data_IF_063069559479
#
_entry.id   IF_063069559479
#
_cell.length_a   1.000
_cell.length_b   1.000
_cell.length_c   1.000
_cell.angle_alpha   90.00
_cell.angle_beta   90.00
_cell.angle_gamma   90.00
#
_symmetry.space_group_name_H-M   'P 1'
#
loop_
_entity.id
_entity.type
_entity.pdbx_description
1 polymer ?
#
# COMPACT_ATOMS: atom_id res chain seq x y z
N UNK A 1 5.78 8.27 13.72
CA UNK A 1 6.47 7.35 13.02
C UNK A 1 6.54 6.38 13.94
N UNK A 2 6.69 6.53 15.49
CA UNK A 2 6.94 5.41 16.16
C UNK A 2 8.36 4.57 16.44
N UNK A 3 9.67 5.94 16.56
CA UNK A 3 11.02 6.15 16.42
C UNK A 3 11.53 6.51 18.04
N UNK A 4 11.59 5.95 18.59
CA UNK A 4 12.10 7.07 20.10
C UNK A 4 13.35 7.80 19.44
N UNK A 5 13.57 8.98 20.34
CA UNK A 5 14.67 9.66 20.33
C UNK A 5 16.06 9.21 20.68
N UNK A 6 16.50 8.21 21.04
CA UNK A 6 17.30 7.68 20.40
C UNK A 6 18.38 7.20 19.14
N UNK A 7 17.19 7.19 18.22
CA UNK A 7 17.48 6.84 16.75
C UNK A 7 18.10 8.23 16.02
N UNK A 8 18.15 9.41 16.42
CA UNK A 8 18.44 10.51 15.81
C UNK A 8 19.73 10.33 15.51
N UNK A 9 20.58 9.97 16.17
CA UNK A 9 22.25 9.86 15.51
C UNK A 9 22.38 8.55 15.15
N UNK A 10 21.56 7.34 15.39
CA UNK A 10 22.15 6.04 13.86
C UNK A 10 22.01 6.57 12.80
N UNK A 11 23.56 6.14 12.38
CA UNK A 11 23.39 5.67 10.42
C UNK A 11 22.66 4.60 9.80
N UNK A 12 22.25 4.78 8.61
CA UNK A 12 21.39 4.06 8.05
C UNK A 12 21.54 2.47 8.05
N UNK A 13 22.99 1.98 8.39
CA UNK A 13 23.24 0.60 8.61
C UNK A 13 22.77 0.33 9.80
N UNK A 14 22.67 0.83 10.68
CA UNK A 14 22.19 0.59 12.28
C UNK A 14 21.05 0.52 12.52
N UNK A 15 20.36 0.70 11.25
CA UNK A 15 18.77 0.49 10.91
C UNK A 15 18.08 -0.50 10.71
N UNK A 16 16.98 -1.18 11.11
CA UNK A 16 16.57 -2.40 10.49
C UNK A 16 15.86 -1.78 8.95
N UNK A 17 15.61 -2.92 8.10
CA UNK A 17 14.52 -2.24 6.96
C UNK A 17 13.12 -1.89 7.29
N UNK A 18 12.66 -2.23 8.03
CA UNK A 18 11.00 -1.49 8.62
C UNK A 18 12.09 -0.15 9.41
N UNK A 19 12.58 0.01 10.18
CA UNK A 19 12.64 1.61 10.58
C UNK A 19 13.51 2.19 9.39
N UNK A 20 14.29 2.17 9.12
CA UNK A 20 14.54 2.64 7.46
C UNK A 20 13.69 3.30 6.41
N UNK A 21 12.81 2.15 6.21
CA UNK A 21 11.63 2.77 6.09
C UNK A 21 10.67 3.91 6.57
N UNK A 22 10.56 4.18 8.22
CA UNK A 22 9.83 5.00 8.44
C UNK A 22 10.85 6.18 8.76
N UNK A 23 12.04 5.96 8.98
CA UNK A 23 13.25 7.06 7.96
C UNK A 23 12.50 7.87 7.01
N UNK A 24 12.38 7.05 6.27
CA UNK A 24 12.24 7.50 4.37
C UNK A 24 10.63 8.10 4.37
N UNK A 25 10.08 7.76 5.18
CA UNK A 25 8.63 8.17 5.55
C UNK A 25 8.28 9.47 6.20
N UNK A 26 9.20 9.39 7.02
CA UNK A 26 9.32 10.86 7.68
C UNK A 26 9.30 11.81 6.93
N UNK A 27 10.94 11.54 6.34
CA UNK A 27 11.64 12.64 5.61
C UNK A 27 11.01 13.03 4.65
N UNK A 28 9.61 12.62 3.69
CA UNK A 28 8.95 12.71 2.78
C UNK A 28 7.93 14.03 3.47
N UNK A 29 7.51 13.12 4.65
CA UNK A 29 6.15 14.08 5.44
C UNK A 29 6.33 15.43 5.78
N UNK A 30 8.13 15.59 6.29
CA UNK A 30 8.63 16.67 6.54
C UNK A 30 8.24 18.39 5.97
N UNK A 31 7.75 18.15 5.06
CA UNK A 31 6.91 19.15 3.77
C UNK A 31 5.86 19.56 3.86
N UNK A 32 5.07 18.29 4.63
CA UNK A 32 3.87 18.71 4.58
C UNK A 32 2.81 18.66 3.43
N UNK A 33 3.02 17.54 2.30
CA UNK A 33 3.18 17.47 1.13
C UNK A 33 1.72 17.02 1.27
N UNK A 34 0.88 17.52 0.53
CA UNK A 34 -0.82 16.56 0.15
C UNK A 34 -0.66 15.82 -1.12
N UNK A 35 0.64 15.83 -1.42
CA UNK A 35 0.33 14.11 -2.06
C UNK A 35 2.13 13.26 -1.60
N UNK A 36 1.43 12.19 -1.52
CA UNK A 36 3.07 11.37 -1.73
C UNK A 36 2.65 10.45 -2.61
N UNK A 37 4.04 9.80 -3.19
CA UNK A 37 4.35 9.15 -4.31
C UNK A 37 4.89 8.07 -3.43
N UNK A 38 4.70 6.98 -3.25
CA UNK A 38 4.91 5.72 -2.96
C UNK A 38 5.29 4.59 -3.77
N UNK A 39 6.58 4.77 -4.36
CA UNK A 39 7.48 3.23 -5.35
C UNK A 39 7.93 2.40 -4.48
N UNK A 40 7.34 0.94 -4.30
CA UNK A 40 7.45 -0.30 -4.07
C UNK A 40 7.56 0.02 -2.44
N UNK A 41 6.80 0.78 -1.42
CA UNK A 41 7.22 0.81 -0.09
C UNK A 41 7.71 -0.43 0.69
N UNK A 42 7.00 -1.75 0.39
CA UNK A 42 7.52 -2.51 1.29
C UNK A 42 8.40 -3.66 0.97
N UNK A 43 8.69 -3.84 -0.91
CA UNK A 43 9.66 -4.72 -1.11
C UNK A 43 10.76 -5.25 -0.59
N UNK A 44 11.52 -4.92 0.35
CA UNK A 44 12.09 -5.04 0.75
C UNK A 44 12.36 -5.71 2.51
N UNK A 45 10.70 -6.22 2.49
CA UNK A 45 10.46 -6.16 3.98
C UNK A 45 9.99 -7.97 4.53
N UNK A 46 9.94 -7.99 5.13
CA UNK A 46 9.36 -9.16 5.85
C UNK A 46 8.03 -9.03 5.52
N UNK A 47 7.01 -10.15 6.09
CA UNK A 47 5.39 -9.58 5.98
C UNK A 47 5.50 -9.54 7.47
N UNK A 48 5.76 -9.50 8.29
CA UNK A 48 5.08 -8.68 9.80
C UNK A 48 5.96 -7.50 9.78
N UNK A 49 6.58 -7.03 8.87
CA UNK A 49 7.18 -5.53 9.11
C UNK A 49 6.58 -5.11 7.70
N UNK A 50 6.20 -5.50 6.78
CA UNK A 50 5.55 -4.84 5.95
C UNK A 50 3.96 -4.57 6.26
N UNK A 51 3.32 -5.34 7.18
CA UNK A 51 1.76 -5.03 8.06
C UNK A 51 2.17 -4.18 8.44
N UNK A 52 3.32 -3.93 9.44
CA UNK A 52 3.27 -2.33 10.13
C UNK A 52 3.80 -1.12 9.37
N UNK A 53 4.53 -1.14 8.67
CA UNK A 53 4.51 0.17 7.43
C UNK A 53 3.30 0.18 7.24
N UNK A 54 2.31 -0.83 6.42
CA UNK A 54 1.06 -0.23 5.95
C UNK A 54 0.15 0.45 6.31
N UNK A 55 0.48 -0.13 7.97
CA UNK A 55 -0.94 0.62 8.85
C UNK A 55 -0.39 1.53 9.25
N UNK A 56 1.04 2.02 9.35
CA UNK A 56 1.71 3.35 9.57
C UNK A 56 1.06 4.25 8.49
N UNK A 57 0.93 4.12 7.44
CA UNK A 57 1.35 4.99 6.21
C UNK A 57 -0.77 5.02 6.08
N UNK A 58 -1.27 4.14 6.23
CA UNK A 58 -2.53 4.21 5.90
C UNK A 58 -3.43 5.44 7.56
N UNK A 59 -2.53 5.26 8.47
CA UNK A 59 -3.27 5.86 9.76
C UNK A 59 -2.77 7.55 9.44
N UNK A 60 -1.50 7.24 8.61
CA UNK A 60 -0.90 8.91 8.47
C UNK A 60 -1.71 9.71 7.44
N UNK A 61 -1.87 8.64 6.55
CA UNK A 61 -3.14 9.08 5.12
C UNK A 61 -4.37 9.88 5.60
N UNK A 62 -4.88 8.83 7.01
CA UNK A 62 -6.00 9.48 7.15
C UNK A 62 -6.05 10.83 8.57
N UNK A 63 -4.65 10.89 9.29
CA UNK A 63 -4.57 11.99 9.90
C UNK A 63 -4.69 13.25 9.61
N UNK A 64 -3.58 12.68 8.15
CA UNK A 64 -3.28 14.47 7.63
C UNK A 64 -4.15 14.46 6.04
N UNK A 65 -5.04 13.74 5.55
CA UNK A 65 -5.93 14.00 4.56
C UNK A 65 -4.61 13.70 3.42
N UNK A 66 -4.11 13.14 3.21
CA UNK A 66 -3.05 12.75 2.27
C UNK A 66 -3.34 11.75 1.23
N UNK A 67 -3.20 12.30 0.23
CA UNK A 67 -3.27 11.51 -1.60
C UNK A 67 -1.96 10.63 -1.23
N UNK A 68 -3.02 9.44 -1.84
CA UNK A 68 -1.56 8.54 -2.06
C UNK A 68 -1.55 7.80 -3.83
N UNK A 69 -0.10 7.63 -4.26
CA UNK A 69 -0.22 7.37 -5.53
C UNK A 69 0.62 6.11 -5.15
N UNK A 70 0.44 4.88 -5.27
CA UNK A 70 1.13 3.71 -4.97
C UNK A 70 1.60 3.20 -6.32
N UNK A 71 3.03 2.66 -6.86
CA UNK A 71 2.94 1.68 -7.31
C UNK A 71 3.53 0.49 -6.37
N UNK A 72 2.70 -0.74 -6.95
CA UNK A 72 3.31 -2.25 -6.31
C UNK A 72 3.08 -3.20 -7.11
N UNK A 73 4.03 -3.60 -7.30
CA UNK A 73 3.54 -5.65 -7.54
C UNK A 73 2.91 -6.34 -7.15
N UNK A 74 2.46 -6.03 -5.90
CA UNK A 74 1.64 -6.65 -4.53
C UNK A 74 -0.07 -6.12 -4.89
N UNK A 75 -0.70 -6.81 -5.27
CA UNK A 75 -1.87 -7.20 -5.50
C UNK A 75 -2.97 -6.87 -4.22
N UNK A 76 -2.36 -7.59 -2.93
CA UNK A 76 -2.71 -7.39 -1.66
C UNK A 76 -2.72 -6.13 -1.10
N UNK A 77 -1.67 -5.37 -1.00
CA UNK A 77 -0.87 -3.92 -0.45
C UNK A 77 -2.01 -3.23 -1.66
N UNK A 78 -2.25 -2.97 -2.46
CA UNK A 78 -2.79 -2.38 -3.45
C UNK A 78 -4.40 -2.40 -2.89
N UNK A 79 -4.80 -3.54 -3.10
CA UNK A 79 -6.40 -3.71 -2.59
C UNK A 79 -6.89 -3.06 -1.68
N UNK A 80 -5.56 -2.89 -0.28
CA UNK A 80 -5.79 -2.37 1.17
C UNK A 80 -5.85 -1.27 0.91
N UNK A 81 -4.91 -0.78 0.38
CA UNK A 81 -4.42 1.08 0.44
C UNK A 81 -5.31 1.88 -0.28
N UNK A 82 -5.56 1.53 -1.95
CA UNK A 82 -5.82 2.26 -2.90
C UNK A 82 -7.65 2.31 -3.04
N UNK A 83 -8.03 2.84 -3.44
CA UNK A 83 -9.27 3.08 -3.85
C UNK A 83 -9.56 2.54 -5.47
N UNK A 84 -8.46 3.19 -6.21
CA UNK A 84 -8.37 2.75 -7.62
C UNK A 84 -7.71 2.07 -8.14
N UNK A 85 -7.20 1.53 -9.07
CA UNK A 85 -6.16 0.62 -9.88
C UNK A 85 -5.87 1.02 -11.23
N UNK A 86 -4.60 1.65 -11.54
CA UNK A 86 -4.34 1.83 -12.64
C UNK A 86 -3.51 0.16 -13.13
N UNK A 87 -3.32 -0.87 -13.77
CA UNK A 87 -3.26 -1.69 -14.60
C UNK A 87 -2.32 -0.99 -15.47
N UNK A 88 -0.69 -1.45 -15.79
CA UNK A 88 0.11 -1.09 -16.66
C UNK A 88 1.22 -2.23 -16.96
N UNK A 89 1.24 -2.59 -18.50
CA UNK A 89 1.91 -3.67 -19.12
C UNK A 89 2.60 -3.00 -20.34
N UNK A 90 3.94 -3.01 -20.60
CA UNK A 90 4.57 -2.86 -21.53
C UNK A 90 4.68 -1.08 -21.35
N UNK A 91 4.60 -0.24 -20.76
CA UNK A 91 4.52 1.09 -20.59
C UNK A 91 3.38 1.78 -20.76
N UNK A 92 2.24 1.04 -20.78
CA UNK A 92 1.09 1.19 -21.14
C UNK A 92 -0.01 0.77 -20.29
N UNK A 93 -1.03 2.10 -20.23
CA UNK A 93 -2.20 1.71 -18.91
C UNK A 93 -2.83 0.65 -20.04
N UNK A 94 -3.29 -0.29 -19.07
CA UNK A 94 -4.22 -1.28 -20.01
C UNK A 94 -5.69 -1.56 -19.72
N UNK A 95 -5.78 -1.19 -18.14
CA UNK A 95 -6.93 -1.10 -17.40
C UNK A 95 -6.99 -0.23 -16.31
N UNK A 96 -8.38 -0.09 -15.84
CA UNK A 96 -8.15 0.66 -14.68
C UNK A 96 -9.86 0.13 -14.03
N UNK A 97 -9.74 -0.58 -12.87
CA UNK A 97 -10.40 -0.98 -11.93
C UNK A 97 -10.95 -0.31 -10.90
N UNK A 98 -11.99 -0.08 -10.28
CA UNK A 98 -12.21 0.33 -8.87
C UNK A 98 -12.50 -0.81 -8.10
N UNK A 99 -11.85 -0.22 -6.64
CA UNK A 99 -11.95 -1.41 -5.45
C UNK A 99 -12.67 -2.61 -5.52
N UNK A 100 -14.42 -2.03 -5.96
CA UNK A 100 -15.68 -3.07 -6.72
C UNK A 100 -15.10 -3.95 -7.61
N UNK A 101 -14.44 -3.72 -8.67
CA UNK A 101 -14.17 -4.50 -9.88
C UNK A 101 -12.98 -5.43 -9.14
N UNK A 102 -11.95 -5.21 -8.13
CA UNK A 102 -11.02 -5.86 -7.49
C UNK A 102 -11.76 -6.67 -6.80
N UNK A 103 -12.60 -6.43 -5.61
CA UNK A 103 -12.77 -7.16 -4.82
C UNK A 103 -14.00 -8.30 -5.95
N UNK A 104 -14.03 -7.61 -6.48
CA UNK A 104 -15.50 -9.23 -7.81
C UNK A 104 -14.55 -9.60 -8.73
N UNK A 105 -13.14 -9.82 -8.14
CA UNK A 105 -12.29 -10.12 -9.43
C UNK A 105 -12.97 -9.82 -10.80
N UNK A 106 -13.20 -8.63 -11.14
CA UNK A 106 -13.93 -8.43 -12.47
C UNK A 106 -12.95 -7.63 -13.51
N UNK A 107 -12.32 -8.56 -14.22
CA UNK A 107 -11.29 -7.64 -15.60
C UNK A 107 -12.08 -8.25 -16.92
N UNK A 108 -11.45 -7.09 -17.49
CA UNK A 108 -11.83 -6.67 -19.00
C UNK A 108 -10.62 -7.55 -19.86
N UNK A 109 -9.06 -7.22 -19.44
CA UNK A 109 -8.33 -7.16 -20.16
C UNK A 109 -7.73 -8.33 -19.39
N UNK A 110 -7.07 -9.25 -20.73
CA UNK A 110 -6.22 -10.43 -20.69
C UNK A 110 -4.98 -10.69 -19.42
N UNK A 111 -4.62 -9.61 -19.87
CA UNK A 111 -2.98 -9.32 -18.64
C UNK A 111 -3.55 -9.04 -17.02
N UNK A 112 -4.82 -8.20 -16.81
CA UNK A 112 -4.78 -8.38 -15.68
C UNK A 112 -6.16 -9.57 -14.81
N UNK A 113 -6.26 -10.33 -15.94
CA UNK A 113 -6.97 -11.44 -15.03
C UNK A 113 -5.95 -12.21 -14.70
N UNK A 114 -4.63 -12.71 -15.65
CA UNK A 114 -3.26 -13.23 -15.23
C UNK A 114 -2.57 -12.96 -14.55
N UNK A 115 -2.82 -11.53 -13.91
CA UNK A 115 -2.36 -10.69 -12.89
C UNK A 115 -3.09 -10.97 -11.57
N UNK A 116 -4.56 -11.15 -11.60
CA UNK A 116 -5.03 -11.63 -10.46
C UNK A 116 -5.71 -13.05 -10.58
N UNK A 117 -5.16 -13.67 -11.00
CA UNK A 117 -5.11 -15.17 -10.74
C UNK A 117 -3.87 -15.60 -10.01
N UNK A 118 -2.67 -14.75 -10.58
CA UNK A 118 -1.04 -15.30 -10.14
C UNK A 118 -1.18 -14.59 -8.48
N UNK A 119 -2.21 -14.38 -8.60
CA UNK A 119 -2.26 -13.04 -6.70
C UNK A 119 -2.69 -13.47 -5.54
N UNK A 120 -3.02 -15.45 -6.16
CA UNK A 120 -3.59 -16.32 -4.96
C UNK A 120 -2.71 -16.07 -3.39
N UNK A 121 -3.29 -15.23 -2.40
CA UNK A 121 -2.95 -15.15 -1.36
C UNK A 121 -4.09 -13.71 -0.62
N UNK A 122 -4.58 -13.17 -1.48
CA UNK A 122 -5.88 -12.01 -1.31
C UNK A 122 -6.91 -12.92 -0.40
N UNK A 123 -7.14 -13.04 0.64
CA UNK A 123 -8.81 -13.92 1.25
C UNK A 123 -8.90 -12.30 1.85
N UNK A 124 -10.50 -12.24 0.97
CA UNK A 124 -11.30 -11.20 1.57
C UNK A 124 -11.31 -11.16 3.07
N UNK A 125 -11.28 -10.59 4.13
CA UNK A 125 -11.81 -10.07 5.44
C UNK A 125 -13.09 -9.93 5.45
N UNK A 126 -13.75 -11.20 5.54
CA UNK A 126 -15.10 -11.13 5.80
C UNK A 126 -15.86 -9.68 6.82
N UNK A 127 -16.11 -8.57 6.05
CA UNK A 127 -16.54 -7.55 6.59
C UNK A 127 -17.52 -6.39 6.02
N UNK A 128 -18.60 -7.07 5.90
CA UNK A 128 -20.08 -6.67 5.54
C UNK A 128 -20.99 -8.08 6.09
N UNK A 129 -20.81 -8.01 7.32
CA UNK A 129 -22.00 -8.76 8.03
C UNK A 129 -22.22 -8.07 9.11
N UNK A 130 -22.61 -7.02 9.12
CA UNK A 130 -23.18 -6.24 10.48
C UNK A 130 -24.08 -5.05 9.89
N UNK A 131 -25.46 -5.22 9.36
CA UNK A 131 -26.07 -4.72 8.51
C UNK A 131 -27.67 -4.56 8.25
N UNK A 132 -27.92 -5.53 8.58
CA UNK A 132 -29.56 -5.56 8.48
C UNK A 132 -29.93 -6.68 9.39
N UNK A 133 -30.60 -5.51 10.59
CA UNK A 133 -31.09 -6.31 11.52
C UNK A 133 -32.42 -4.58 12.07
N UNK A 134 -33.39 -5.08 10.89
CA UNK A 134 -34.20 -3.59 10.86
C UNK A 134 -35.50 -4.08 10.06
#
# INVERSE_FOLDING_TARGET
MGLGLGFRFRYPHQLSGGQRQRVAIARALILEPEVLLLDEPTSALDASIQAEVLNLLDRVRTERGLTYILVSHDLAVVAHMCERLMVMQHGRAVEELSRADLHARVATHEYTRTLLLASEGYRVSDGAAQGAAS
#
